data_IF_523844749691
#
_entry.id   IF_523844749691
#
_cell.length_a   1.000
_cell.length_b   1.000
_cell.length_c   1.000
_cell.angle_alpha   90.00
_cell.angle_beta   90.00
_cell.angle_gamma   90.00
#
_symmetry.space_group_name_H-M   'P 1'
#
loop_
_entity.id
_entity.type
_entity.pdbx_description
1 polymer ?
#
# COMPACT_ATOMS: atom_id res chain seq x y z
N UNK A 1 21.73 8.05 -32.51
CA UNK A 1 23.28 7.91 -31.53
C UNK A 1 22.87 8.42 -30.13
N UNK A 2 22.21 8.46 -28.97
CA UNK A 2 22.55 6.55 -28.30
C UNK A 2 21.02 6.51 -28.25
N UNK A 3 20.20 5.30 -27.46
CA UNK A 3 19.62 4.80 -27.17
C UNK A 3 19.93 3.70 -26.13
N UNK A 4 20.22 3.98 -24.66
CA UNK A 4 20.30 2.93 -23.89
C UNK A 4 19.01 2.11 -23.92
N UNK A 5 19.26 0.57 -23.64
CA UNK A 5 18.27 -0.55 -23.32
C UNK A 5 17.44 -0.18 -22.27
N UNK A 6 15.68 -0.64 -22.01
CA UNK A 6 15.66 -2.17 -21.14
C UNK A 6 14.03 -2.82 -21.91
N UNK A 7 13.65 -4.08 -21.87
CA UNK A 7 14.20 -4.58 -21.11
C UNK A 7 13.07 -6.00 -21.57
N UNK A 8 13.63 -7.46 -22.82
CA UNK A 8 12.89 -8.41 -23.13
C UNK A 8 13.52 -9.43 -22.08
N UNK A 9 12.33 -10.20 -21.45
CA UNK A 9 12.46 -11.14 -20.66
C UNK A 9 12.83 -12.17 -21.97
N UNK A 10 14.66 -12.62 -21.75
CA UNK A 10 15.11 -13.21 -22.62
C UNK A 10 14.69 -14.35 -22.60
N UNK A 11 13.94 -15.50 -23.83
CA UNK A 11 13.93 -16.51 -24.25
C UNK A 11 15.25 -17.04 -24.53
N UNK A 12 15.83 -17.32 -23.40
CA UNK A 12 17.46 -17.91 -23.14
C UNK A 12 16.74 -19.21 -23.90
N UNK A 13 17.18 -19.73 -25.08
CA UNK A 13 18.04 -21.02 -25.33
C UNK A 13 19.12 -20.45 -26.67
N UNK A 14 20.27 -20.41 -26.15
CA UNK A 14 21.91 -21.05 -26.47
C UNK A 14 22.50 -21.07 -24.86
N UNK A 15 21.81 -21.31 -24.12
CA UNK A 15 21.57 -22.39 -22.69
C UNK A 15 20.86 -23.52 -23.68
N UNK A 16 21.13 -24.46 -23.33
CA UNK A 16 20.00 -25.69 -23.56
C UNK A 16 19.69 -25.62 -21.96
N UNK A 17 18.49 -26.23 -21.85
CA UNK A 17 17.57 -25.66 -20.85
C UNK A 17 17.97 -26.13 -19.71
N UNK A 18 17.81 -25.58 -18.64
CA UNK A 18 18.35 -25.30 -17.43
C UNK A 18 18.18 -26.81 -16.82
N UNK A 19 18.69 -27.36 -16.19
CA UNK A 19 17.98 -29.44 -15.82
C UNK A 19 17.23 -28.50 -14.60
N UNK A 20 16.00 -29.47 -15.43
CA UNK A 20 14.92 -28.97 -14.57
C UNK A 20 14.58 -30.45 -14.16
N UNK A 21 14.54 -30.26 -12.21
CA UNK A 21 13.27 -31.12 -12.12
C UNK A 21 12.01 -31.10 -11.65
N UNK A 22 11.37 -32.47 -11.72
CA UNK A 22 9.96 -32.56 -11.50
C UNK A 22 9.90 -32.96 -10.72
N UNK A 23 9.46 -32.56 -9.43
CA UNK A 23 8.64 -33.18 -8.12
C UNK A 23 7.49 -33.45 -8.30
N UNK A 24 7.23 -34.82 -8.20
CA UNK A 24 5.85 -35.20 -9.36
C UNK A 24 5.80 -35.91 -10.18
N UNK A 25 5.27 -36.89 -10.63
CA UNK A 25 4.82 -37.05 -12.36
C UNK A 25 3.51 -37.64 -12.73
N UNK A 26 2.28 -36.60 -11.89
CA UNK A 26 1.16 -36.79 -11.82
C UNK A 26 0.53 -35.94 -13.87
N UNK A 27 -0.11 -36.02 -13.80
CA UNK A 27 -1.12 -35.83 -15.40
C UNK A 27 -0.60 -34.33 -15.73
N UNK A 28 -0.51 -33.26 -14.68
CA UNK A 28 0.03 -31.93 -15.37
C UNK A 28 1.46 -31.75 -14.90
N UNK A 29 2.63 -32.22 -14.65
CA UNK A 29 3.68 -32.55 -14.57
C UNK A 29 3.77 -33.49 -15.87
N UNK A 30 3.24 -34.61 -16.62
CA UNK A 30 3.56 -35.06 -17.83
C UNK A 30 3.01 -33.96 -19.01
N UNK A 31 2.18 -33.25 -19.09
CA UNK A 31 1.51 -32.47 -19.85
C UNK A 31 2.70 -31.05 -19.87
N UNK A 32 3.35 -31.11 -18.66
CA UNK A 32 4.22 -29.73 -18.81
C UNK A 32 5.66 -30.59 -19.72
N UNK A 33 6.10 -31.60 -18.99
CA UNK A 33 7.08 -32.67 -19.80
C UNK A 33 6.79 -32.41 -20.93
N UNK A 34 5.97 -33.08 -21.43
CA UNK A 34 5.12 -33.00 -22.71
C UNK A 34 5.48 -31.91 -23.45
N UNK A 35 4.85 -30.63 -23.05
CA UNK A 35 4.86 -29.58 -23.91
C UNK A 35 6.68 -28.81 -23.69
N UNK A 36 7.65 -29.32 -22.83
CA UNK A 36 9.11 -28.87 -23.08
C UNK A 36 9.52 -29.99 -24.02
N UNK A 37 9.17 -31.24 -23.98
CA UNK A 37 9.61 -31.82 -25.04
C UNK A 37 9.59 -31.67 -26.52
N UNK A 38 8.03 -31.32 -26.66
CA UNK A 38 7.55 -30.59 -28.01
C UNK A 38 8.05 -29.28 -28.18
N UNK A 39 8.03 -28.15 -27.06
CA UNK A 39 9.25 -27.49 -27.03
C UNK A 39 10.60 -27.12 -27.75
N UNK A 40 11.08 -28.46 -27.29
CA UNK A 40 12.78 -28.80 -27.95
C UNK A 40 13.24 -29.02 -26.86
N UNK A 41 12.76 -29.42 -25.46
CA UNK A 41 13.93 -29.58 -24.69
C UNK A 41 14.34 -30.77 -24.71
N UNK A 42 15.48 -30.91 -24.45
CA UNK A 42 16.44 -32.22 -24.31
C UNK A 42 15.81 -32.99 -23.26
N UNK A 43 14.87 -33.92 -23.10
CA UNK A 43 14.59 -34.91 -22.62
C UNK A 43 15.48 -35.74 -21.35
N UNK A 44 16.82 -35.86 -21.89
CA UNK A 44 18.13 -36.01 -20.65
C UNK A 44 18.44 -35.04 -20.05
N UNK A 45 18.40 -33.90 -19.80
CA UNK A 45 18.03 -32.60 -19.32
C UNK A 45 17.17 -32.21 -18.13
N UNK A 46 15.58 -33.45 -18.36
CA UNK A 46 14.75 -33.21 -17.51
C UNK A 46 14.82 -34.88 -16.53
N UNK A 47 14.52 -34.54 -14.87
CA UNK A 47 14.64 -35.33 -14.21
C UNK A 47 13.50 -35.68 -13.23
N UNK A 48 12.75 -36.13 -13.27
CA UNK A 48 11.45 -36.45 -12.55
C UNK A 48 11.56 -37.51 -11.31
N UNK A 49 11.15 -37.07 -10.04
CA UNK A 49 11.33 -37.57 -9.03
C UNK A 49 9.53 -38.34 -8.55
N UNK A 50 9.44 -39.34 -9.07
CA UNK A 50 8.36 -40.15 -8.65
C UNK A 50 7.94 -40.79 -8.17
N UNK A 51 7.41 -41.69 -6.75
CA UNK A 51 7.36 -42.44 -5.72
C UNK A 51 7.05 -43.89 -6.56
N UNK A 52 5.79 -43.91 -7.37
CA UNK A 52 4.91 -44.72 -7.95
C UNK A 52 5.67 -45.19 -8.75
N UNK A 53 6.03 -46.62 -8.69
CA UNK A 53 6.59 -47.31 -9.87
C UNK A 53 5.66 -47.42 -11.02
N UNK A 54 4.33 -47.94 -10.76
CA UNK A 54 3.39 -47.46 -12.15
C UNK A 54 2.99 -46.42 -13.07
N UNK A 55 3.32 -45.56 -12.32
CA UNK A 55 3.15 -44.03 -12.85
C UNK A 55 4.90 -43.67 -13.26
N UNK A 56 6.07 -43.79 -12.94
CA UNK A 56 7.20 -44.51 -13.55
C UNK A 56 7.84 -44.65 -14.96
N UNK A 57 6.68 -45.84 -14.80
CA UNK A 57 6.45 -46.86 -16.14
C UNK A 57 5.86 -45.73 -17.30
N UNK A 58 4.66 -45.41 -16.80
CA UNK A 58 4.16 -45.01 -18.00
C UNK A 58 4.81 -43.67 -18.50
N UNK A 59 5.42 -43.25 -17.34
CA UNK A 59 6.04 -41.57 -17.77
C UNK A 59 7.39 -42.17 -18.84
N UNK A 60 8.10 -42.64 -18.76
CA UNK A 60 9.15 -43.67 -19.14
C UNK A 60 8.73 -44.04 -20.98
N UNK A 61 7.47 -44.61 -20.78
CA UNK A 61 6.37 -45.46 -21.68
C UNK A 61 6.39 -44.02 -22.72
N UNK A 62 6.09 -43.31 -22.05
CA UNK A 62 5.77 -41.79 -23.02
C UNK A 62 6.52 -40.76 -23.25
N UNK A 63 7.73 -40.34 -22.85
CA UNK A 63 9.13 -39.83 -23.13
C UNK A 63 9.85 -40.45 -22.58
N UNK A 64 10.76 -40.38 -24.13
CA UNK A 64 11.91 -41.37 -24.13
C UNK A 64 13.34 -40.51 -23.51
N UNK A 65 14.21 -40.80 -22.67
CA UNK A 65 15.32 -40.14 -22.40
C UNK A 65 15.22 -39.24 -21.35
N UNK A 66 13.85 -39.51 -20.01
CA UNK A 66 13.76 -38.69 -18.81
C UNK A 66 14.50 -39.89 -18.18
N UNK A 67 15.50 -38.81 -17.06
CA UNK A 67 15.56 -39.53 -15.88
C UNK A 67 14.62 -39.35 -15.09
N UNK A 68 13.95 -41.06 -14.53
CA UNK A 68 13.65 -41.20 -13.53
C UNK A 68 14.08 -41.40 -12.72
N UNK A 69 13.45 -41.39 -11.05
CA UNK A 69 14.05 -41.43 -9.84
C UNK A 69 12.95 -41.87 -8.90
N UNK A 70 13.10 -43.03 -8.14
CA UNK A 70 12.01 -43.58 -7.22
C UNK A 70 11.98 -42.70 -6.10
N UNK A 71 13.13 -41.71 -5.33
CA UNK A 71 13.33 -41.06 -4.35
C UNK A 71 14.07 -39.66 -4.97
N UNK A 72 13.86 -39.04 -3.81
CA UNK A 72 15.13 -37.56 -4.01
C UNK A 72 16.51 -37.91 -3.78
N UNK A 73 17.28 -37.68 -4.79
CA UNK A 73 18.63 -37.94 -4.52
C UNK A 73 19.88 -37.32 -4.96
N UNK A 74 21.21 -37.67 -5.45
CA UNK A 74 22.51 -36.37 -5.55
C UNK A 74 22.15 -35.97 -6.81
N UNK A 75 21.47 -36.37 -7.88
CA UNK A 75 21.23 -36.24 -9.31
C UNK A 75 20.20 -34.75 -9.12
N UNK A 76 19.17 -34.33 -7.97
CA UNK A 76 18.85 -33.23 -7.88
C UNK A 76 19.81 -32.38 -7.70
N UNK A 77 20.85 -32.32 -7.45
CA UNK A 77 21.69 -31.20 -7.06
C UNK A 77 21.87 -30.43 -8.06
N UNK A 78 21.85 -31.18 -9.51
CA UNK A 78 22.55 -30.77 -10.23
C UNK A 78 21.37 -29.62 -11.41
N UNK A 79 19.93 -29.69 -10.89
CA UNK A 79 18.48 -28.91 -10.83
C UNK A 79 18.78 -27.52 -10.90
N UNK A 80 19.14 -26.77 -11.77
CA UNK A 80 18.46 -25.42 -11.49
C UNK A 80 17.25 -24.46 -11.49
N UNK A 81 16.44 -25.90 -11.40
CA UNK A 81 14.93 -25.30 -11.60
C UNK A 81 14.54 -26.15 -11.50
N UNK A 82 13.21 -26.15 -10.39
CA UNK A 82 12.57 -27.36 -9.28
C UNK A 82 11.22 -27.14 -9.55
N UNK A 83 10.54 -28.06 -10.22
CA UNK A 83 9.43 -27.59 -10.45
C UNK A 83 8.26 -28.52 -9.34
N UNK A 84 7.36 -28.03 -8.19
CA UNK A 84 7.07 -28.73 -7.72
C UNK A 84 5.17 -29.17 -8.13
N UNK A 85 5.22 -30.54 -8.59
CA UNK A 85 3.68 -31.22 -9.14
C UNK A 85 3.89 -32.30 -8.00
N UNK A 86 2.76 -31.27 -7.01
CA UNK A 86 2.44 -33.04 -5.85
C UNK A 86 1.31 -32.89 -5.65
N UNK A 87 0.60 -33.52 -5.08
CA UNK A 87 -0.71 -33.13 -4.41
C UNK A 87 -0.50 -32.15 -3.25
N UNK A 88 -1.14 -31.13 -3.13
CA UNK A 88 -0.73 -30.41 -1.38
C UNK A 88 -0.33 -30.84 -0.30
N UNK A 89 -1.27 -32.45 0.21
CA UNK A 89 -0.90 -33.23 1.16
C UNK A 89 0.25 -33.90 1.09
N UNK A 90 0.44 -34.19 0.23
CA UNK A 90 2.20 -34.79 -0.32
C UNK A 90 3.52 -33.98 -0.16
N UNK A 91 3.14 -32.66 -0.08
CA UNK A 91 3.96 -31.72 -0.52
C UNK A 91 5.27 -31.77 0.79
N UNK A 92 4.45 -31.13 2.06
CA UNK A 92 5.23 -31.46 2.91
C UNK A 92 6.51 -32.51 3.21
N UNK A 93 6.01 -33.29 3.36
CA UNK A 93 7.09 -34.87 3.03
C UNK A 93 8.07 -35.09 1.82
N UNK A 94 7.17 -34.80 0.60
CA UNK A 94 8.19 -34.61 -0.49
C UNK A 94 9.57 -33.13 -0.31
N UNK A 95 9.23 -31.93 0.12
CA UNK A 95 9.87 -31.32 0.40
C UNK A 95 10.81 -31.29 1.70
N UNK A 96 10.83 -31.87 2.61
CA UNK A 96 11.35 -32.57 3.46
C UNK A 96 12.63 -33.36 2.99
N UNK A 97 12.08 -34.41 2.08
CA UNK A 97 12.85 -35.41 1.50
C UNK A 97 13.86 -35.01 0.52
N UNK A 98 13.50 -33.82 0.08
CA UNK A 98 14.35 -33.24 -1.35
C UNK A 98 15.32 -32.39 -0.59
N UNK A 99 14.97 -31.49 0.75
CA UNK A 99 15.29 -30.47 1.01
C UNK A 99 16.96 -30.51 0.90
N UNK A 100 17.32 -31.75 1.15
CA UNK A 100 19.34 -31.70 1.62
C UNK A 100 19.63 -31.25 0.22
N UNK A 101 19.16 -31.58 -0.88
CA UNK A 101 19.20 -31.67 -2.84
C UNK A 101 19.33 -30.29 -3.31
N UNK A 102 18.32 -28.97 -3.16
CA UNK A 102 17.46 -28.40 -3.76
C UNK A 102 18.59 -27.20 -3.85
N UNK A 103 19.56 -27.01 -3.14
CA UNK A 103 20.44 -25.73 -2.99
C UNK A 103 20.52 -24.41 -3.70
N UNK A 104 20.48 -23.52 -4.61
CA UNK A 104 19.75 -22.17 -4.64
C UNK A 104 18.94 -21.97 -6.03
N UNK A 105 18.33 -23.25 -6.36
CA UNK A 105 17.75 -23.78 -8.00
C UNK A 105 16.33 -21.97 -7.75
N UNK A 106 16.13 -22.49 -9.24
CA UNK A 106 14.46 -21.66 -8.94
C UNK A 106 13.50 -22.77 -8.51
N UNK A 107 12.54 -22.11 -7.71
CA UNK A 107 11.42 -23.09 -7.33
C UNK A 107 10.22 -22.62 -8.02
N UNK A 108 9.97 -23.54 -8.93
CA UNK A 108 8.09 -23.46 -9.75
C UNK A 108 7.22 -24.39 -9.27
N UNK A 109 6.29 -23.60 -8.65
CA UNK A 109 5.15 -24.31 -7.70
C UNK A 109 4.06 -24.26 -8.83
N UNK A 110 3.74 -25.87 -9.30
CA UNK A 110 2.22 -25.64 -9.82
C UNK A 110 0.92 -26.20 -8.80
N UNK A 111 1.75 -26.79 -7.53
CA UNK A 111 0.48 -27.16 -6.86
C UNK A 111 -0.79 -25.91 -6.37
N UNK A 112 -2.26 -26.57 -6.32
CA UNK A 112 -3.27 -25.81 -5.99
C UNK A 112 -3.23 -25.96 -4.43
N UNK A 113 -3.82 -24.67 -4.18
CA UNK A 113 -4.11 -24.22 -2.71
C UNK A 113 -2.75 -24.20 -1.46
N UNK A 114 -1.70 -24.30 -1.74
CA UNK A 114 -0.35 -24.51 -1.17
C UNK A 114 0.56 -22.97 -1.45
N UNK A 115 0.71 -21.94 -0.53
CA UNK A 115 0.80 -21.10 -0.40
C UNK A 115 2.70 -20.85 -0.56
N UNK A 116 2.77 -19.45 -1.22
CA UNK A 116 4.30 -19.36 -1.18
C UNK A 116 5.07 -19.39 0.13
N UNK A 117 4.74 -18.71 0.96
CA UNK A 117 5.49 -18.86 2.03
C UNK A 117 5.68 -20.18 3.03
N UNK A 118 4.33 -21.28 2.32
CA UNK A 118 4.52 -22.27 3.34
C UNK A 118 5.61 -23.01 2.43
N UNK A 119 5.68 -22.76 1.23
CA UNK A 119 6.68 -23.27 0.39
C UNK A 119 8.25 -23.10 0.33
N UNK A 120 8.47 -22.06 0.81
CA UNK A 120 9.55 -21.14 0.79
C UNK A 120 10.17 -21.69 2.33
N UNK A 121 9.17 -21.95 3.32
CA UNK A 121 10.00 -22.39 4.84
C UNK A 121 9.89 -24.23 4.48
N UNK A 122 9.58 -24.48 3.77
CA UNK A 122 9.16 -26.34 3.61
C UNK A 122 10.65 -26.68 2.73
N UNK A 123 11.01 -25.85 2.04
CA UNK A 123 11.77 -25.94 0.83
C UNK A 123 13.15 -25.52 1.13
N UNK A 124 13.16 -24.09 2.26
CA UNK A 124 14.23 -23.55 2.27
C UNK A 124 14.49 -22.05 1.04
N UNK A 125 13.81 -22.72 -0.25
CA UNK A 125 13.64 -21.38 -1.49
C UNK A 125 14.14 -19.92 -1.19
N UNK A 126 14.81 -19.49 -1.43
CA UNK A 126 14.94 -17.67 -1.39
C UNK A 126 14.20 -17.21 -2.64
N UNK A 127 13.90 -18.32 -4.19
CA UNK A 127 13.96 -17.85 -5.86
C UNK A 127 12.76 -18.37 -6.06
N UNK A 128 11.64 -17.90 -5.81
CA UNK A 128 10.23 -18.63 -6.35
C UNK A 128 9.34 -17.93 -7.13
N UNK A 129 8.34 -19.05 -7.84
CA UNK A 129 7.56 -18.43 -8.92
C UNK A 129 6.19 -19.50 -8.75
N UNK A 130 4.95 -18.76 -8.85
CA UNK A 130 3.87 -19.38 -8.82
C UNK A 130 3.43 -19.38 -10.16
N UNK A 131 2.83 -20.53 -10.58
CA UNK A 131 2.43 -21.21 -11.72
C UNK A 131 1.12 -20.99 -11.49
N UNK A 132 -0.23 -21.53 -12.18
CA UNK A 132 -1.07 -22.51 -12.30
C UNK A 132 -1.92 -22.54 -13.65
N UNK A 133 -1.16 -23.79 -13.96
CA UNK A 133 -1.39 -24.13 -15.56
C UNK A 133 -3.11 -24.52 -15.21
N UNK A 134 -3.89 -24.01 -16.61
CA UNK A 134 -5.10 -24.39 -16.52
C UNK A 134 -5.40 -26.22 -17.33
N UNK A 135 -6.65 -26.82 -17.31
CA UNK A 135 -6.78 -27.96 -17.70
C UNK A 135 -6.40 -28.26 -19.29
N UNK A 136 -6.67 -27.14 -20.24
CA UNK A 136 -5.90 -26.75 -21.24
C UNK A 136 -4.51 -27.55 -21.95
N UNK A 137 -3.79 -26.94 -20.50
CA UNK A 137 -2.43 -27.66 -20.51
C UNK A 137 -2.38 -28.85 -20.99
N UNK A 138 -2.74 -30.00 -20.22
CA UNK A 138 -3.37 -31.84 -21.04
C UNK A 138 -2.70 -31.97 -22.52
N UNK A 139 -3.54 -30.79 -23.20
CA UNK A 139 -3.48 -30.97 -24.82
C UNK A 139 -2.40 -30.02 -25.63
N UNK A 140 -1.51 -29.37 -24.72
CA UNK A 140 -0.80 -28.56 -25.04
C UNK A 140 -1.16 -26.94 -25.14
N UNK A 141 -2.62 -26.62 -25.10
CA UNK A 141 -3.26 -25.26 -24.95
C UNK A 141 -3.32 -24.52 -24.01
N UNK A 142 -2.68 -24.67 -22.66
CA UNK A 142 -2.44 -23.99 -21.89
C UNK A 142 -2.53 -22.39 -21.65
N UNK A 143 -3.15 -22.28 -20.85
CA UNK A 143 -2.70 -20.42 -20.48
C UNK A 143 -1.96 -20.07 -19.26
N UNK A 144 -0.94 -19.95 -18.91
CA UNK A 144 -0.30 -19.81 -17.30
C UNK A 144 -0.13 -18.77 -16.93
N UNK A 145 -0.27 -18.21 -16.13
CA UNK A 145 -0.71 -16.57 -15.31
C UNK A 145 0.97 -17.13 -14.60
N UNK A 146 1.68 -16.07 -14.60
CA UNK A 146 3.09 -16.21 -13.74
C UNK A 146 3.17 -14.88 -13.08
N UNK A 147 3.00 -15.42 -11.45
CA UNK A 147 2.56 -14.45 -10.49
C UNK A 147 4.16 -14.53 -9.60
N UNK A 148 4.90 -13.43 -10.28
CA UNK A 148 6.12 -12.87 -9.35
C UNK A 148 5.31 -12.04 -8.09
N UNK A 149 5.43 -12.38 -6.89
CA UNK A 149 4.82 -11.87 -6.12
C UNK A 149 5.55 -10.59 -5.77
N UNK A 150 5.18 -9.31 -5.85
CA UNK A 150 5.91 -8.20 -5.37
C UNK A 150 4.60 -7.45 -4.88
N UNK A 151 3.18 -7.96 -4.54
CA UNK A 151 2.28 -6.48 -4.11
C UNK A 151 2.31 -6.24 -2.63
N UNK A 152 3.27 -5.20 -2.67
CA UNK A 152 3.76 -3.88 -1.83
C UNK A 152 4.54 -3.89 -2.55
N UNK A 153 5.21 -2.92 -3.38
CA UNK A 153 5.98 -1.84 -3.84
C UNK A 153 6.28 -0.91 -2.33
N UNK A 154 8.32 -0.98 -2.34
CA UNK A 154 8.52 0.11 -1.90
C UNK A 154 7.56 1.54 -1.25
N UNK A 155 7.19 1.93 -2.19
CA UNK A 155 6.27 3.33 -2.22
C UNK A 155 4.60 3.21 -1.85
N UNK A 156 3.94 1.42 -1.59
CA UNK A 156 2.89 1.37 -1.53
C UNK A 156 3.00 1.18 0.32
N UNK A 157 4.46 0.51 0.86
CA UNK A 157 4.42 0.04 2.48
C UNK A 157 4.76 1.62 3.03
N UNK A 158 5.09 2.78 2.11
CA UNK A 158 5.98 4.06 2.50
C UNK A 158 4.40 4.84 2.85
N UNK A 159 3.58 4.93 1.80
CA UNK A 159 2.51 5.38 1.87
C UNK A 159 1.59 5.02 2.76
N UNK A 160 1.37 3.63 3.29
CA UNK A 160 0.84 3.17 4.41
C UNK A 160 1.28 3.63 5.61
N UNK A 161 2.89 3.50 5.86
CA UNK A 161 3.65 4.33 6.75
C UNK A 161 3.19 5.77 6.97
N UNK A 162 3.06 6.23 6.45
CA UNK A 162 2.78 7.77 6.62
C UNK A 162 1.22 8.16 6.69
N UNK A 163 0.77 7.46 6.11
CA UNK A 163 -0.86 7.03 6.55
C UNK A 163 -0.97 6.24 8.04
N UNK A 164 -0.70 5.23 8.85
CA UNK A 164 -0.36 5.07 9.82
C UNK A 164 -0.02 6.46 11.10
N UNK A 165 1.17 6.70 10.19
CA UNK A 165 1.90 8.22 11.25
C UNK A 165 0.98 8.94 11.73
N UNK A 166 0.42 9.71 10.22
CA UNK A 166 -0.74 10.55 10.04
C UNK A 166 -1.50 10.76 11.03
N UNK A 167 -2.47 9.15 11.34
CA UNK A 167 -3.59 8.83 11.92
C UNK A 167 -3.51 8.86 13.20
N UNK A 168 -2.14 8.62 13.42
CA UNK A 168 -1.99 8.44 15.09
C UNK A 168 -1.39 10.10 15.31
N UNK A 169 -0.80 10.29 14.99
CA UNK A 169 -0.53 11.85 15.21
C UNK A 169 -1.81 13.22 15.32
N UNK A 170 -2.85 12.93 14.36
CA UNK A 170 -4.17 12.97 14.53
C UNK A 170 -5.14 12.79 15.91
N UNK A 171 -5.08 11.40 16.10
CA UNK A 171 -5.79 11.28 17.26
C UNK A 171 -5.06 11.44 18.68
N UNK A 172 -3.63 11.18 18.43
CA UNK A 172 -3.13 11.59 19.64
C UNK A 172 -3.32 13.77 19.70
N UNK A 173 -3.62 14.57 18.83
CA UNK A 173 -3.58 15.55 19.05
C UNK A 173 -5.15 16.08 19.28
N UNK A 174 -6.31 15.64 18.56
CA UNK A 174 -7.63 15.39 19.14
C UNK A 174 -7.91 14.64 20.83
N UNK A 175 -7.12 13.89 21.26
CA UNK A 175 -6.55 13.21 22.64
C UNK A 175 -6.21 14.45 23.49
N UNK A 176 -5.42 14.96 23.11
CA UNK A 176 -4.73 16.56 23.91
C UNK A 176 -6.10 17.77 23.51
N UNK A 177 -6.71 17.74 22.87
CA UNK A 177 -8.11 18.42 23.42
C UNK A 177 -9.03 18.02 23.53
N UNK A 178 -9.28 17.05 23.48
CA UNK A 178 -10.57 16.56 24.78
C UNK A 178 -9.36 16.40 26.23
N UNK A 179 -8.26 16.31 26.21
CA UNK A 179 -7.79 16.57 27.97
C UNK A 179 -7.90 18.03 27.90
N UNK A 180 -7.92 19.23 27.01
CA UNK A 180 -8.25 20.43 27.56
C UNK A 180 -9.61 20.84 27.39
N UNK A 181 -10.38 20.20 26.73
CA UNK A 181 -11.65 20.17 26.91
C UNK A 181 -12.48 19.61 28.00
N UNK A 182 -11.51 18.51 28.71
CA UNK A 182 -12.19 18.20 30.32
C UNK A 182 -12.02 18.81 31.11
N UNK A 183 -9.97 19.52 31.10
CA UNK A 183 -10.22 20.95 32.29
C UNK A 183 -11.17 22.08 31.96
N UNK A 184 -11.60 22.60 30.39
CA UNK A 184 -12.64 23.71 30.43
C UNK A 184 -13.83 23.15 31.35
N UNK A 185 -14.57 21.80 30.98
CA UNK A 185 -15.27 21.40 31.84
C UNK A 185 -15.69 21.35 33.42
N UNK A 186 -14.25 20.75 34.01
CA UNK A 186 -14.02 20.88 35.47
C UNK A 186 -13.92 21.75 36.09
N UNK A 187 -13.16 22.92 35.12
CA UNK A 187 -12.84 24.33 35.95
C UNK A 187 -14.50 25.22 35.57
N UNK A 188 -15.04 24.78 34.46
CA UNK A 188 -16.68 25.26 34.78
C UNK A 188 -17.76 24.67 35.51
N UNK A 189 -17.33 23.75 36.38
CA UNK A 189 -18.30 22.84 37.31
C UNK A 189 -17.94 23.58 38.30
N UNK A 190 -16.98 23.53 39.07
CA UNK A 190 -16.00 24.51 40.11
C UNK A 190 -16.98 26.12 40.23
N UNK A 191 -16.77 26.96 38.82
CA UNK A 191 -17.30 27.95 38.54
C UNK A 191 -19.27 27.42 39.33
N UNK A 192 -19.76 26.99 38.37
CA UNK A 192 -21.23 26.93 38.49
C UNK A 192 -21.34 26.53 40.29
N UNK A 193 -20.33 25.71 40.74
CA UNK A 193 -20.91 25.09 42.25
C UNK A 193 -20.68 26.56 42.76
N UNK A 194 -19.56 27.60 43.06
CA UNK A 194 -19.64 28.50 43.62
C UNK A 194 -21.09 29.59 43.45
N UNK A 195 -21.36 29.53 41.97
CA UNK A 195 -22.37 30.73 41.62
C UNK A 195 -23.99 29.64 42.36
N UNK A 196 -23.86 28.63 42.98
CA UNK A 196 -25.13 27.82 43.00
C UNK A 196 -25.34 28.24 44.83
N UNK A 197 -23.81 27.97 45.29
CA UNK A 197 -23.71 28.43 46.88
C UNK A 197 -24.11 30.01 47.01
N UNK A 198 -23.59 30.94 46.25
CA UNK A 198 -23.75 32.39 46.20
C UNK A 198 -25.50 32.57 46.15
N UNK A 199 -25.96 31.74 44.91
CA UNK A 199 -27.56 32.12 44.77
C UNK A 199 -28.53 31.20 46.23
N UNK A 200 -28.16 30.15 46.29
CA UNK A 200 -28.77 29.92 47.77
C UNK A 200 -28.43 30.37 49.09
N UNK A 201 -27.36 31.12 49.21
CA UNK A 201 -26.64 31.82 50.10
C UNK A 201 -27.82 33.07 50.12
N UNK A 202 -27.70 33.62 49.11
CA UNK A 202 -28.75 34.69 49.09
C UNK A 202 -30.19 34.59 48.87
N UNK A 203 -30.45 33.20 48.59
CA UNK A 203 -32.29 32.87 48.66
C UNK A 203 -32.50 32.67 50.25
N UNK A 204 -31.44 32.31 51.02
CA UNK A 204 -31.84 32.25 52.60
C UNK A 204 -31.83 33.22 52.51
N UNK A 205 -30.89 34.29 52.81
CA UNK A 205 -30.98 35.39 52.85
C UNK A 205 -32.28 36.50 52.53
N UNK A 206 -33.11 36.18 51.70
CA UNK A 206 -34.33 36.38 51.16
C UNK A 206 -34.19 38.03 50.07
N UNK A 207 -33.21 37.53 49.48
CA UNK A 207 -32.65 38.54 48.74
C UNK A 207 -32.41 37.92 47.61
N UNK A 208 -32.65 36.80 46.83
CA UNK A 208 -33.01 35.88 45.70
C UNK A 208 -34.09 35.23 45.49
N UNK A 209 -34.36 34.93 44.75
CA UNK A 209 -35.81 33.84 43.85
C UNK A 209 -35.78 32.33 43.77
N UNK A 210 -36.45 31.56 44.00
CA UNK A 210 -36.37 30.03 44.03
C UNK A 210 -35.95 29.99 42.91
N UNK A 211 -36.32 30.56 41.76
CA UNK A 211 -36.30 30.57 40.18
C UNK A 211 -34.32 30.05 40.24
N UNK A 212 -33.98 31.63 40.64
CA UNK A 212 -32.52 31.51 40.31
C UNK A 212 -31.33 30.42 40.81
N UNK A 213 -31.88 29.82 42.20
CA UNK A 213 -31.48 28.95 42.44
C UNK A 213 -31.31 27.60 41.45
N UNK A 214 -32.85 26.89 41.36
CA UNK A 214 -32.79 26.29 39.90
C UNK A 214 -32.48 26.66 38.88
N UNK A 215 -32.24 27.72 38.37
CA UNK A 215 -31.61 28.21 37.40
C UNK A 215 -30.27 27.53 37.07
N UNK A 216 -29.77 28.35 38.42
CA UNK A 216 -28.27 27.86 38.85
C UNK A 216 -28.17 26.63 38.91
N UNK A 217 -28.82 25.40 39.77
CA UNK A 217 -28.81 24.14 39.80
C UNK A 217 -28.89 23.52 38.13
N UNK A 218 -29.60 23.88 37.82
CA UNK A 218 -29.95 23.44 35.78
C UNK A 218 -28.54 23.62 35.18
N UNK A 219 -27.29 24.44 35.29
CA UNK A 219 -26.76 24.84 34.62
C UNK A 219 -25.47 23.99 35.09
N UNK A 220 -25.14 24.10 36.42
CA UNK A 220 -24.54 23.10 37.25
C UNK A 220 -24.44 21.46 36.44
N UNK A 221 -25.73 21.23 36.75
CA UNK A 221 -25.83 19.68 36.11
C UNK A 221 -25.52 19.17 34.85
N UNK A 222 -26.01 20.69 34.23
CA UNK A 222 -25.72 20.73 32.57
C UNK A 222 -24.11 20.40 32.06
N UNK A 223 -23.75 21.49 32.80
CA UNK A 223 -22.15 21.18 32.81
C UNK A 223 -21.62 19.88 33.43
N UNK A 224 -21.98 19.04 34.49
CA UNK A 224 -21.09 18.11 34.82
C UNK A 224 -21.78 16.85 33.87
N UNK A 225 -22.72 17.09 32.87
CA UNK A 225 -23.06 15.93 32.08
C UNK A 225 -22.63 16.35 31.17
N UNK A 226 -21.85 17.42 30.24
CA UNK A 226 -20.96 17.90 29.70
C UNK A 226 -19.36 17.08 29.92
N UNK A 227 -19.08 17.49 30.56
CA UNK A 227 -18.19 16.95 31.59
C UNK A 227 -17.85 15.38 31.39
N UNK A 228 -18.76 14.77 31.67
CA UNK A 228 -18.96 13.41 31.89
C UNK A 228 -18.87 12.88 30.31
N UNK A 229 -19.36 13.68 29.13
CA UNK A 229 -19.34 13.16 28.14
C UNK A 229 -18.24 13.08 27.27
N UNK A 230 -16.95 14.27 27.71
CA UNK A 230 -16.27 14.22 27.02
C UNK A 230 -15.33 12.89 27.18
N UNK A 231 -15.33 12.70 28.74
CA UNK A 231 -14.39 10.91 28.53
C UNK A 231 -14.77 10.05 27.68
N UNK A 232 -16.14 9.60 26.64
CA UNK A 232 -16.49 8.75 25.69
C UNK A 232 -15.15 9.26 24.89
N UNK A 233 -15.44 10.64 24.14
CA UNK A 233 -14.89 10.77 23.25
C UNK A 233 -13.28 10.47 23.08
N UNK A 234 -12.55 10.85 24.77
CA UNK A 234 -11.49 10.51 24.98
C UNK A 234 -10.93 9.09 24.98
N UNK A 235 -11.66 8.20 25.29
CA UNK A 235 -11.26 7.05 25.50
C UNK A 235 -11.74 6.06 24.06
N UNK A 236 -12.09 6.95 23.03
CA UNK A 236 -12.02 6.08 21.87
C UNK A 236 -10.66 6.63 21.01
N UNK A 237 -10.36 8.29 20.91
CA UNK A 237 -8.96 8.06 20.88
C UNK A 237 -7.84 7.12 21.67
N UNK A 238 -7.73 6.98 22.67
CA UNK A 238 -6.87 5.68 23.51
C UNK A 238 -7.23 4.76 23.44
N UNK A 239 -8.05 4.45 22.78
CA UNK A 239 -8.28 2.84 22.37
C UNK A 239 -8.13 2.88 21.35
N UNK A 240 -7.90 4.03 20.27
CA UNK A 240 -7.36 4.11 18.57
C UNK A 240 -6.14 4.25 18.36
N UNK A 241 -5.12 4.93 19.48
CA UNK A 241 -4.12 4.61 19.65
C UNK A 241 -3.40 3.50 19.86
N UNK A 242 -4.27 2.80 21.06
CA UNK A 242 -3.58 1.56 21.76
C UNK A 242 -3.84 0.80 19.82
N UNK A 243 -4.94 0.84 19.46
CA UNK A 243 -4.75 -0.57 17.72
C UNK A 243 -3.83 0.14 17.05
N UNK A 244 -3.20 1.42 16.85
CA UNK A 244 -2.47 1.77 15.66
C UNK A 244 -0.76 1.23 16.41
N UNK A 245 -0.67 0.82 17.56
CA UNK A 245 0.82 0.98 18.10
C UNK A 245 0.87 -0.70 18.58
N UNK A 246 -0.47 -0.94 18.20
CA UNK A 246 0.11 -2.81 18.29
C UNK A 246 -0.22 -3.40 19.98
N UNK A 247 -1.37 -2.76 20.77
CA UNK A 247 -1.60 -2.90 22.11
C UNK A 247 -3.21 -2.89 22.44
N UNK A 248 -3.39 -4.73 23.12
CA UNK A 248 -5.04 -4.08 23.35
C UNK A 248 -5.13 -2.96 24.31
N UNK A 249 -6.63 -2.27 24.24
CA UNK A 249 -6.92 -1.16 24.61
C UNK A 249 -7.11 -0.98 26.24
N UNK A 250 -7.30 -2.67 26.28
CA UNK A 250 -7.28 -2.54 27.91
C UNK A 250 -6.10 -2.55 28.69
N UNK A 251 -5.00 -2.72 28.26
CA UNK A 251 -3.18 -2.33 29.11
C UNK A 251 -3.08 -0.92 28.10
N UNK A 252 -3.69 -0.29 27.83
CA UNK A 252 -2.78 1.19 27.03
C UNK A 252 -3.43 2.36 28.06
N UNK A 253 -2.87 3.04 28.19
CA UNK A 253 -3.04 4.40 29.03
C UNK A 253 -2.12 5.62 28.83
N UNK A 254 -2.61 6.91 28.39
CA UNK A 254 -2.13 8.30 28.24
C UNK A 254 -2.35 8.66 29.36
N UNK A 255 -2.07 9.41 30.13
CA UNK A 255 -2.06 10.36 31.31
C UNK A 255 -2.78 11.58 30.84
N UNK A 256 -3.28 12.23 31.58
CA UNK A 256 -3.65 13.61 31.29
C UNK A 256 -2.39 14.55 31.68
N UNK A 257 -1.82 15.30 30.63
CA UNK A 257 -1.03 16.24 30.49
C UNK A 257 -1.67 17.82 29.91
N UNK A 258 -0.82 19.11 30.23
CA UNK A 258 -1.53 20.35 30.27
C UNK A 258 -0.76 20.30 28.75
N UNK A 259 -1.78 20.89 27.55
CA UNK A 259 -1.39 20.98 25.97
C UNK A 259 -0.90 22.29 25.53
N UNK A 260 -0.19 22.92 25.76
CA UNK A 260 0.71 24.23 24.38
C UNK A 260 0.80 23.20 23.63
N UNK A 261 0.16 23.03 22.28
CA UNK A 261 1.03 22.90 21.21
C UNK A 261 1.59 24.17 20.26
N UNK A 262 2.37 23.89 20.10
CA UNK A 262 3.55 24.91 18.80
C UNK A 262 2.71 24.29 17.67
N UNK A 263 2.18 25.21 16.95
CA UNK A 263 2.00 24.74 15.75
C UNK A 263 3.59 25.07 14.93
N UNK A 264 3.82 23.75 13.67
CA UNK A 264 4.48 23.99 12.41
C UNK A 264 4.19 25.74 12.29
N UNK A 265 5.07 26.10 11.76
CA UNK A 265 4.89 27.23 10.84
C UNK A 265 5.29 26.84 9.35
N UNK A 266 4.06 26.93 8.45
CA UNK A 266 4.18 26.69 7.29
C UNK A 266 5.01 27.92 6.14
N UNK A 267 5.45 27.49 5.26
CA UNK A 267 6.38 27.90 4.31
C UNK A 267 5.15 28.50 3.45
N UNK A 268 5.17 29.65 2.89
CA UNK A 268 4.57 30.32 1.96
C UNK A 268 5.06 29.61 0.52
N UNK A 269 4.25 28.97 0.06
CA UNK A 269 4.05 28.19 -1.27
C UNK A 269 5.03 26.73 -0.91
N UNK A 270 4.54 25.36 -1.78
CA UNK A 270 4.66 24.42 -1.69
C UNK A 270 5.33 23.93 -3.18
N UNK A 271 6.47 23.69 -3.48
CA UNK A 271 7.08 23.77 -4.78
C UNK A 271 5.95 22.49 -5.33
N UNK A 272 6.07 22.10 -6.27
CA UNK A 272 5.47 21.31 -7.35
C UNK A 272 6.14 19.76 -7.12
N UNK A 273 7.68 20.24 -6.70
CA UNK A 273 8.57 19.05 -6.36
C UNK A 273 8.42 18.33 -5.53
N UNK A 274 7.15 18.59 -4.31
CA UNK A 274 7.24 18.38 -3.25
C UNK A 274 6.42 16.87 -3.92
N UNK A 275 4.90 17.22 -4.64
CA UNK A 275 4.52 16.35 -4.90
C UNK A 275 4.99 14.88 -6.02
N UNK A 276 6.28 14.96 -6.26
CA UNK A 276 7.29 14.22 -7.02
C UNK A 276 7.57 13.14 -5.80
N UNK A 277 7.97 13.62 -4.78
CA UNK A 277 8.13 12.59 -3.61
C UNK A 277 6.69 11.45 -3.07
N UNK A 278 5.55 11.90 -3.24
CA UNK A 278 4.63 11.16 -2.76
C UNK A 278 4.37 9.67 -3.29
N UNK A 279 4.46 8.68 -2.22
CA UNK A 279 4.69 6.98 -2.34
C UNK A 279 3.54 7.15 -3.53
N UNK A 280 2.21 7.38 -3.71
CA UNK A 280 1.24 7.12 -3.79
C UNK A 280 0.90 6.97 -5.36
N UNK A 281 1.56 8.45 -5.80
CA UNK A 281 2.22 9.02 -7.38
C UNK A 281 2.93 8.07 -7.74
N UNK A 282 4.31 8.05 -7.21
CA UNK A 282 5.28 7.36 -8.07
C UNK A 282 4.91 5.60 -7.82
N UNK A 283 3.51 4.90 -7.38
CA UNK A 283 2.84 3.69 -7.09
C UNK A 283 2.35 4.05 -8.93
N UNK A 284 1.26 4.69 -8.61
CA UNK A 284 0.59 5.11 -9.96
C UNK A 284 1.34 4.89 -11.16
N UNK A 285 2.45 6.08 -11.40
CA UNK A 285 3.09 5.54 -12.04
C UNK A 285 3.95 4.52 -12.83
N UNK A 286 4.26 3.94 -11.71
CA UNK A 286 4.69 2.76 -12.20
C UNK A 286 3.91 1.67 -12.82
N UNK A 287 2.71 2.32 -12.09
CA UNK A 287 1.35 0.97 -12.80
C UNK A 287 1.26 1.53 -13.83
N UNK A 288 1.08 2.57 -14.29
CA UNK A 288 1.14 2.90 -15.48
C UNK A 288 2.06 2.55 -16.79
N UNK A 289 3.59 2.44 -16.54
CA UNK A 289 4.48 2.26 -17.02
C UNK A 289 4.70 0.91 -17.19
N UNK A 290 4.10 -0.04 -16.60
CA UNK A 290 3.80 -1.54 -16.37
C UNK A 290 2.86 -1.73 -17.61
N UNK A 291 1.42 -1.23 -17.62
CA UNK A 291 -0.02 -1.05 -18.50
C UNK A 291 0.90 -1.10 -19.89
N UNK A 292 2.06 0.10 -20.19
CA UNK A 292 2.16 0.45 -21.84
C UNK A 292 3.74 -0.48 -21.96
N UNK A 293 4.11 -1.24 -21.11
CA UNK A 293 5.09 -2.21 -21.29
C UNK A 293 4.18 -3.71 -22.38
N UNK A 294 2.62 -3.26 -21.59
CA UNK A 294 1.55 -5.02 -21.91
C UNK A 294 1.42 -4.30 -23.26
N UNK A 295 1.33 -3.00 -23.86
CA UNK A 295 0.76 -2.76 -25.26
C UNK A 295 1.68 -3.29 -25.98
N UNK A 296 3.45 -2.86 -25.74
CA UNK A 296 4.48 -3.86 -26.54
C UNK A 296 4.38 -5.26 -26.52
N UNK A 297 3.74 -6.13 -25.69
CA UNK A 297 3.65 -7.09 -25.61
C UNK A 297 2.59 -7.86 -26.50
N UNK A 298 1.79 -7.07 -26.59
CA UNK A 298 0.57 -7.47 -27.64
C UNK A 298 0.65 -7.15 -28.94
N UNK A 299 1.47 -6.20 -29.34
CA UNK A 299 1.67 -5.53 -30.60
C UNK A 299 3.05 -6.85 -31.17
N UNK A 300 3.72 -7.10 -30.36
CA UNK A 300 4.56 -8.33 -30.71
C UNK A 300 4.27 -8.94 -31.35
N UNK A 301 2.54 -9.39 -30.83
CA UNK A 301 2.74 -10.86 -31.31
C UNK A 301 1.85 -10.45 -32.72
N UNK A 302 2.15 -9.50 -33.04
CA UNK A 302 1.14 -8.65 -34.79
C UNK A 302 2.79 -9.50 -35.55
N UNK A 303 3.81 -9.44 -34.95
CA UNK A 303 5.22 -9.63 -36.04
C UNK A 303 5.75 -11.12 -35.41
N UNK A 304 5.78 -11.52 -36.92
CA UNK A 304 6.44 -12.93 -36.94
C UNK A 304 7.41 -13.01 -36.60
N UNK A 305 7.42 -14.71 -35.91
CA UNK A 305 8.81 -14.94 -35.07
C UNK A 305 9.44 -15.44 -35.64
N UNK A 306 10.49 -14.78 -35.40
CA UNK A 306 12.03 -15.18 -35.95
C UNK A 306 12.78 -16.39 -35.44
N UNK A 307 12.68 -17.53 -35.73
CA UNK A 307 13.29 -18.64 -34.99
C UNK A 307 14.31 -19.11 -35.84
N UNK A 308 15.65 -18.51 -35.01
CA UNK A 308 16.78 -19.21 -36.22
C UNK A 308 17.30 -20.47 -35.53
N UNK A 309 17.06 -21.67 -36.61
CA UNK A 309 17.48 -23.11 -35.77
C UNK A 309 18.50 -23.46 -36.64
N UNK A 310 19.39 -23.80 -36.05
CA UNK A 310 20.77 -24.51 -36.42
C UNK A 310 20.48 -25.94 -36.10
N UNK A 311 21.04 -26.87 -37.26
CA UNK A 311 21.22 -28.37 -37.04
C UNK A 311 22.41 -28.72 -37.44
N UNK A 312 22.94 -29.42 -37.24
CA UNK A 312 24.14 -30.22 -36.85
C UNK A 312 24.20 -31.93 -36.69
N UNK A 313 24.32 -32.90 -37.70
CA UNK A 313 23.68 -33.90 -37.27
C UNK A 313 24.69 -35.03 -38.38
N UNK A 314 25.09 -36.25 -37.98
CA UNK A 314 25.33 -37.23 -39.25
C UNK A 314 24.10 -38.18 -39.34
N UNK A 315 23.92 -38.03 -41.07
CA UNK A 315 22.91 -38.95 -41.81
C UNK A 315 23.56 -39.91 -42.54
N UNK A 316 23.35 -41.56 -41.76
CA UNK A 316 23.63 -42.92 -41.82
C UNK A 316 22.16 -43.56 -42.59
N UNK A 317 21.87 -43.79 -44.23
CA UNK A 317 21.12 -43.90 -44.66
C UNK A 317 21.09 -45.36 -44.71
N UNK A 318 21.07 -46.79 -43.50
CA UNK A 318 20.72 -48.31 -44.31
C UNK A 318 21.90 -48.87 -43.66
N UNK A 319 21.69 -49.82 -43.03
CA UNK A 319 23.08 -51.00 -42.74
C UNK A 319 23.15 -51.30 -44.55
N UNK A 320 24.83 -51.52 -44.57
CA UNK A 320 25.29 -51.96 -45.37
C UNK A 320 26.35 -51.21 -46.00
N UNK A 321 27.68 -51.14 -45.45
CA UNK A 321 28.79 -50.83 -45.75
C UNK A 321 30.34 -50.50 -45.60
N UNK A 322 31.68 -51.60 -45.15
CA UNK A 322 32.31 -51.37 -44.80
C UNK A 322 33.23 -50.01 -45.56
N UNK A 323 33.66 -49.04 -44.44
CA UNK A 323 34.64 -48.21 -45.06
C UNK A 323 34.21 -47.05 -46.03
N UNK A 324 34.17 -45.93 -45.02
CA UNK A 324 34.33 -44.51 -45.75
C UNK A 324 33.66 -43.34 -44.77
N UNK A 325 34.40 -41.96 -44.96
CA UNK A 325 34.66 -41.23 -44.04
C UNK A 325 33.39 -40.52 -43.24
N UNK A 326 33.33 -39.54 -42.33
CA UNK A 326 32.57 -39.16 -41.69
C UNK A 326 31.28 -38.02 -43.02
N UNK A 327 30.34 -38.45 -42.57
CA UNK A 327 29.54 -37.53 -43.31
C UNK A 327 28.18 -36.62 -42.72
N UNK A 328 29.36 -35.46 -42.00
CA UNK A 328 28.86 -34.51 -41.54
C UNK A 328 27.69 -33.37 -42.51
N UNK A 329 27.30 -33.91 -42.18
CA UNK A 329 26.06 -31.83 -42.70
C UNK A 329 25.58 -30.95 -41.70
N UNK A 330 25.05 -29.90 -41.79
CA UNK A 330 25.03 -28.88 -41.05
C UNK A 330 24.06 -27.50 -41.99
N UNK A 331 22.88 -27.60 -41.35
CA UNK A 331 22.01 -26.80 -41.96
C UNK A 331 21.69 -25.50 -41.03
N UNK A 332 21.61 -24.12 -41.41
CA UNK A 332 21.16 -23.10 -40.72
C UNK A 332 20.45 -22.34 -41.44
N UNK A 333 18.82 -22.43 -41.14
CA UNK A 333 17.51 -21.97 -41.84
C UNK A 333 16.98 -21.36 -40.66
N UNK A 334 17.03 -19.94 -41.25
CA UNK A 334 15.55 -19.15 -40.03
C UNK A 334 13.92 -19.67 -40.97
N UNK A 335 13.45 -19.98 -39.76
CA UNK A 335 11.66 -19.99 -39.71
C UNK A 335 10.96 -18.71 -39.40
N UNK A 336 10.68 -18.40 -40.14
CA UNK A 336 9.38 -17.06 -39.80
C UNK A 336 7.99 -18.05 -39.86
N UNK A 337 7.51 -17.98 -38.50
CA UNK A 337 5.73 -18.51 -38.47
C UNK A 337 5.21 -17.04 -38.19
N UNK A 338 4.31 -16.59 -39.65
CA UNK A 338 3.90 -15.32 -39.26
C UNK A 338 1.72 -15.85 -39.39
N UNK A 339 0.79 -15.45 -39.06
CA UNK A 339 -0.19 -15.72 -38.88
C UNK A 339 -0.54 -14.75 -39.84
N UNK A 340 -1.55 -15.34 -40.69
CA UNK A 340 -2.16 -14.56 -41.50
C UNK A 340 -3.74 -14.05 -41.35
N UNK A 341 -4.47 -15.21 -40.70
CA UNK A 341 -5.75 -14.87 -41.08
C UNK A 341 -6.14 -15.43 -38.72
N UNK A 342 -6.71 -14.46 -37.93
CA UNK A 342 -7.11 -14.98 -36.52
C UNK A 342 -8.55 -14.22 -36.25
N UNK A 343 -9.49 -14.05 -36.85
CA UNK A 343 -10.22 -13.52 -36.97
C UNK A 343 -10.83 -12.02 -36.55
N UNK A 344 -9.55 -10.98 -36.22
CA UNK A 344 -9.41 -9.81 -35.21
C UNK A 344 -8.99 -10.08 -33.71
N UNK A 345 -8.63 -11.46 -33.42
CA UNK A 345 -8.30 -11.52 -32.01
C UNK A 345 -6.81 -10.95 -31.55
N UNK A 346 -6.13 -10.64 -32.41
CA UNK A 346 -4.78 -9.68 -32.19
C UNK A 346 -5.25 -8.13 -31.70
N UNK A 347 -5.98 -7.99 -32.35
CA UNK A 347 -6.52 -6.35 -32.83
C UNK A 347 -7.41 -6.05 -31.23
N UNK A 348 -8.21 -7.05 -30.72
CA UNK A 348 -9.07 -7.05 -29.98
C UNK A 348 -7.97 -7.14 -28.24
N UNK A 349 -7.36 -7.80 -28.51
CA UNK A 349 -6.05 -8.31 -27.51
C UNK A 349 -4.98 -6.87 -27.25
N UNK A 350 -4.89 -6.30 -28.44
CA UNK A 350 -4.66 -4.89 -28.15
C UNK A 350 -5.11 -3.97 -27.91
N UNK A 351 -6.67 -3.32 -28.71
CA UNK A 351 -7.11 -3.11 -27.75
C UNK A 351 -7.61 -3.06 -26.18
N UNK A 352 -7.75 -4.00 -26.14
CA UNK A 352 -7.57 -4.40 -24.08
C UNK A 352 -6.55 -4.17 -23.75
N UNK A 353 -5.36 -3.73 -24.16
CA UNK A 353 -4.35 -3.60 -23.42
C UNK A 353 -3.73 -1.86 -23.68
N UNK A 354 -4.62 -1.73 -24.90
CA UNK A 354 -4.91 -0.14 -24.73
C UNK A 354 -5.55 0.46 -23.77
N UNK A 355 -6.67 -0.17 -23.62
CA UNK A 355 -7.81 0.27 -22.95
C UNK A 355 -7.26 0.41 -21.65
N UNK A 356 -6.67 -0.71 -21.40
CA UNK A 356 -6.00 -0.76 -19.30
C UNK A 356 -5.07 0.13 -19.58
N UNK A 357 -4.09 0.85 -20.30
CA UNK A 357 -3.13 1.56 -20.19
C UNK A 357 -3.98 3.15 -20.16
N UNK A 358 -4.75 3.33 -21.35
CA UNK A 358 -5.38 4.37 -20.85
C UNK A 358 -5.83 4.24 -19.11
N UNK A 359 -6.67 3.53 -18.85
CA UNK A 359 -7.19 3.25 -17.21
C UNK A 359 -5.97 3.66 -16.42
N UNK A 360 -5.15 2.88 -16.44
CA UNK A 360 -3.76 3.12 -15.60
C UNK A 360 -3.53 5.04 -15.85
N UNK A 361 -3.45 5.47 -17.23
CA UNK A 361 -3.02 6.90 -17.44
C UNK A 361 -4.23 7.78 -16.31
N UNK A 362 -5.46 7.22 -16.68
CA UNK A 362 -6.66 8.23 -15.85
C UNK A 362 -6.45 8.10 -14.56
N UNK A 363 -6.05 6.91 -14.03
CA UNK A 363 -5.64 7.04 -12.33
C UNK A 363 -4.62 7.32 -11.66
N UNK A 364 -3.34 7.41 -12.85
CA UNK A 364 -2.15 8.67 -12.67
C UNK A 364 -2.66 9.57 -12.25
N UNK A 365 -3.29 10.43 -13.43
CA UNK A 365 -4.00 11.52 -13.62
C UNK A 365 -4.93 12.29 -12.30
N UNK A 366 -5.69 11.18 -11.78
CA UNK A 366 -6.49 11.58 -10.93
C UNK A 366 -5.58 11.07 -9.37
N UNK A 367 -5.16 10.35 -9.25
CA UNK A 367 -4.04 10.46 -8.36
C UNK A 367 -3.11 11.93 -8.02
N UNK A 368 -2.81 12.43 -9.17
CA UNK A 368 -2.06 13.55 -9.08
C UNK A 368 -2.75 14.76 -8.78
N UNK A 369 -4.27 14.75 -9.08
CA UNK A 369 -5.06 15.67 -8.85
C UNK A 369 -5.63 16.06 -7.56
N UNK A 370 -6.22 14.63 -7.23
CA UNK A 370 -5.98 14.31 -5.81
C UNK A 370 -5.23 14.98 -4.63
N UNK A 371 -3.67 14.62 -5.18
CA UNK A 371 -3.10 15.10 -4.14
C UNK A 371 -2.38 17.11 -4.24
N UNK A 372 -3.10 16.84 -5.43
CA UNK A 372 -3.17 18.68 -5.56
C UNK A 372 -4.11 19.59 -4.89
N UNK A 373 -5.24 18.76 -4.87
CA UNK A 373 -6.22 19.09 -3.96
C UNK A 373 -6.20 19.20 -2.57
N UNK A 374 -5.47 18.03 -2.34
CA UNK A 374 -5.12 17.27 -0.83
C UNK A 374 -4.54 18.62 -0.09
N UNK A 375 -3.50 19.49 -0.53
CA UNK A 375 -2.67 20.15 -0.24
C UNK A 375 -3.35 21.61 -0.31
N UNK A 376 -3.76 22.24 -1.59
CA UNK A 376 -4.69 23.39 -1.55
C UNK A 376 -5.58 23.12 -0.39
N UNK A 377 -6.24 22.41 -0.68
CA UNK A 377 -7.52 21.91 0.86
C UNK A 377 -6.64 22.42 2.03
N UNK A 378 -5.63 21.55 2.71
CA UNK A 378 -5.21 21.81 3.86
C UNK A 378 -4.63 23.51 4.10
N UNK A 379 -3.66 23.77 3.09
CA UNK A 379 -3.50 24.97 3.39
C UNK A 379 -4.66 26.15 3.34
N UNK A 380 -5.60 25.99 2.47
CA UNK A 380 -6.34 27.02 2.76
C UNK A 380 -6.95 26.56 3.75
N UNK A 381 -7.65 25.87 4.44
CA UNK A 381 -8.16 25.72 5.98
C UNK A 381 -7.33 25.86 7.29
N UNK A 382 -5.50 25.93 7.08
CA UNK A 382 -4.70 26.60 8.07
C UNK A 382 -5.16 27.98 8.36
N UNK A 383 -4.79 28.54 6.71
CA UNK A 383 -4.87 29.80 6.53
C UNK A 383 -6.27 30.46 6.75
N UNK A 384 -7.86 29.98 6.87
CA UNK A 384 -8.93 30.53 7.38
C UNK A 384 -8.76 30.01 8.75
N UNK A 385 -8.34 29.03 9.17
CA UNK A 385 -8.36 28.81 10.86
C UNK A 385 -7.65 29.44 11.64
N UNK A 386 -6.91 29.86 11.23
CA UNK A 386 -5.46 30.98 12.00
C UNK A 386 -6.62 32.54 12.11
N UNK A 387 -6.66 32.99 11.12
CA UNK A 387 -7.65 34.30 10.92
C UNK A 387 -9.15 33.78 12.08
N UNK A 388 -9.66 32.76 12.08
CA UNK A 388 -10.68 32.31 12.55
C UNK A 388 -10.31 32.22 13.96
N UNK A 389 -9.28 31.80 14.85
CA UNK A 389 -8.97 31.83 15.83
C UNK A 389 -8.49 33.17 16.35
N UNK A 390 -7.94 33.71 15.54
CA UNK A 390 -7.89 35.17 16.30
C UNK A 390 -8.69 35.65 16.65
N UNK A 391 -9.80 35.73 16.10
CA UNK A 391 -11.42 36.58 15.98
C UNK A 391 -12.06 35.53 17.05
N UNK A 392 -11.96 34.34 17.64
CA UNK A 392 -12.02 34.20 18.47
C UNK A 392 -11.40 34.09 19.84
N UNK A 393 -10.35 34.08 19.85
CA UNK A 393 -9.78 34.74 20.89
C UNK A 393 -10.04 35.87 21.66
N UNK A 394 -10.29 37.32 20.75
CA UNK A 394 -11.05 38.09 20.87
C UNK A 394 -12.75 37.58 21.94
N UNK A 395 -13.03 36.80 21.03
CA UNK A 395 -14.31 36.76 21.61
C UNK A 395 -14.20 35.79 23.13
N UNK A 396 -13.35 35.16 23.30
CA UNK A 396 -13.59 34.45 24.47
C UNK A 396 -12.96 35.84 25.25
N UNK A 397 -12.00 36.27 25.81
CA UNK A 397 -11.84 37.59 25.89
C UNK A 397 -12.69 38.44 26.52
N UNK A 398 -13.55 39.08 25.41
CA UNK A 398 -14.95 39.77 25.89
C UNK A 398 -15.61 38.93 26.71
N UNK A 399 -16.05 37.53 25.99
CA UNK A 399 -17.27 37.05 26.72
C UNK A 399 -16.51 36.64 28.27
N UNK A 400 -15.31 36.01 28.75
CA UNK A 400 -14.86 35.93 30.02
C UNK A 400 -15.17 37.67 30.85
N UNK A 401 -14.69 38.64 30.09
CA UNK A 401 -15.01 40.06 31.20
C UNK A 401 -16.99 40.22 31.17
N UNK A 402 -17.90 40.03 30.01
CA UNK A 402 -19.00 39.83 30.47
C UNK A 402 -19.23 38.99 31.38
N UNK A 403 -19.01 38.06 31.81
CA UNK A 403 -18.93 37.48 33.17
C UNK A 403 -18.86 37.77 34.54
N UNK A 404 -17.44 38.14 34.40
CA UNK A 404 -17.19 39.37 35.64
C UNK A 404 -18.10 40.42 35.56
N UNK A 405 -18.39 41.11 34.78
CA UNK A 405 -19.62 42.39 35.14
C UNK A 405 -20.71 41.71 35.46
N UNK A 406 -21.23 40.91 34.93
CA UNK A 406 -22.26 40.57 35.05
C UNK A 406 -22.26 39.82 36.55
N UNK A 407 -21.37 38.93 36.75
CA UNK A 407 -21.24 38.49 38.84
C UNK A 407 -21.52 39.73 39.17
N UNK A 408 -20.73 40.65 38.96
CA UNK A 408 -20.66 41.54 40.09
C UNK A 408 -21.76 42.21 40.46
N UNK A 409 -22.63 42.80 38.92
CA UNK A 409 -23.45 43.49 38.99
C UNK A 409 -24.99 42.45 39.49
N UNK A 410 -24.71 41.04 39.84
CA UNK A 410 -25.69 40.27 40.08
C UNK A 410 -25.68 40.54 42.11
N UNK A 411 -24.20 40.06 41.92
CA UNK A 411 -23.90 39.95 43.61
C UNK A 411 -24.03 41.92 44.24
N UNK A 412 -24.14 43.15 43.44
CA UNK A 412 -24.52 44.25 43.77
C UNK A 412 -26.36 44.72 43.52
N UNK A 413 -27.23 43.10 43.00
CA UNK A 413 -28.78 43.31 42.96
C UNK A 413 -29.03 43.91 41.69
N UNK A 414 -27.86 44.65 40.57
CA UNK A 414 -28.30 45.36 39.86
C UNK A 414 -28.99 44.77 38.41
N UNK A 415 -28.86 43.37 38.53
CA UNK A 415 -28.78 42.55 37.29
C UNK A 415 -29.96 41.24 37.74
N UNK A 416 -30.44 40.44 36.90
CA UNK A 416 -31.15 39.36 37.75
C UNK A 416 -29.89 38.25 37.40
N UNK A 417 -30.00 37.08 37.91
CA UNK A 417 -29.44 35.86 37.68
C UNK A 417 -29.68 35.57 36.13
N UNK A 418 -30.46 35.60 35.49
CA UNK A 418 -30.80 34.96 33.93
C UNK A 418 -30.03 35.68 33.79
N UNK A 419 -28.87 37.14 33.40
CA UNK A 419 -28.10 37.90 32.56
C UNK A 419 -26.89 37.01 32.89
N UNK A 420 -26.72 36.56 34.23
CA UNK A 420 -25.65 35.79 34.53
C UNK A 420 -25.27 34.52 33.59
N UNK A 421 -26.28 33.79 33.78
CA UNK A 421 -26.41 32.91 33.05
C UNK A 421 -26.26 32.69 31.36
N UNK A 422 -26.89 33.57 31.13
CA UNK A 422 -26.82 33.88 29.78
C UNK A 422 -25.17 34.52 29.31
N UNK A 423 -24.60 35.27 30.11
CA UNK A 423 -23.24 35.59 29.75
C UNK A 423 -22.14 34.51 29.76
N UNK A 424 -22.69 33.79 30.64
CA UNK A 424 -21.76 32.15 31.14
C UNK A 424 -22.26 30.85 30.04
N UNK A 425 -23.18 30.97 29.56
CA UNK A 425 -23.59 30.16 28.61
C UNK A 425 -22.52 30.61 27.31
N UNK A 426 -22.96 31.72 26.60
CA UNK A 426 -21.78 32.28 25.87
C UNK A 426 -20.43 32.06 25.67
N UNK A 427 -19.77 32.48 27.48
CA UNK A 427 -18.25 32.47 27.34
C UNK A 427 -17.68 30.37 26.83
N UNK A 428 -18.60 29.72 28.13
CA UNK A 428 -18.53 28.43 27.69
C UNK A 428 -18.66 27.69 26.28
N UNK A 429 -19.90 28.28 25.33
CA UNK A 429 -19.98 28.33 24.06
C UNK A 429 -18.50 28.29 23.44
N UNK A 430 -18.10 30.12 23.60
CA UNK A 430 -17.28 30.77 23.15
C UNK A 430 -15.02 29.97 23.34
N UNK A 431 -15.05 29.28 24.56
CA UNK A 431 -14.29 28.51 24.75
C UNK A 431 -14.35 27.41 24.71
N UNK A 432 -15.59 26.49 24.21
CA UNK A 432 -15.07 24.96 23.49
C UNK A 432 -14.79 25.53 22.07
N UNK A 433 -15.67 26.32 21.35
CA UNK A 433 -15.36 26.78 20.11
C UNK A 433 -13.39 27.01 19.58
N UNK A 434 -13.29 27.75 21.13
CA UNK A 434 -11.80 27.81 20.63
C UNK A 434 -11.02 26.77 20.63
N UNK A 435 -11.40 25.79 21.08
CA UNK A 435 -10.95 24.25 21.24
C UNK A 435 -10.87 23.48 19.89
N UNK A 436 -12.15 23.91 19.77
CA UNK A 436 -12.68 22.69 18.22
C UNK A 436 -11.57 23.70 17.31
N UNK A 437 -11.57 24.77 16.93
CA UNK A 437 -10.78 25.22 16.01
C UNK A 437 -9.51 25.27 16.44
N UNK A 438 -8.57 24.77 17.71
CA UNK A 438 -7.21 24.19 17.92
C UNK A 438 -7.21 22.93 17.44
N UNK A 439 -8.04 22.18 17.53
CA UNK A 439 -8.38 20.61 16.74
C UNK A 439 -8.59 20.74 15.44
N UNK A 440 -8.80 21.51 14.66
CA UNK A 440 -9.10 21.51 13.26
C UNK A 440 -7.53 21.88 12.52
N UNK A 441 -7.29 23.18 13.06
CA UNK A 441 -5.66 23.69 12.74
C UNK A 441 -4.57 22.47 12.72
N UNK A 442 -4.56 21.65 13.99
CA UNK A 442 -3.86 20.76 14.68
C UNK A 442 -4.20 19.30 13.26
N UNK A 443 -5.61 19.13 13.41
CA UNK A 443 -5.46 17.93 12.06
C UNK A 443 -5.46 18.48 10.78
N UNK A 444 -5.57 19.77 10.11
CA UNK A 444 -5.30 20.34 9.07
C UNK A 444 -4.13 20.29 8.94
N UNK A 445 -2.96 20.51 9.98
CA UNK A 445 -1.31 20.56 10.11
C UNK A 445 -0.96 19.26 9.89
N UNK A 446 -1.40 18.11 10.35
CA UNK A 446 -1.00 16.70 10.17
C UNK A 446 -1.38 16.68 8.64
N UNK A 447 -2.35 17.01 8.25
CA UNK A 447 -2.84 16.64 7.00
C UNK A 447 -1.74 17.31 5.74
N UNK A 448 -1.71 18.48 5.91
CA UNK A 448 -0.63 19.00 5.20
C UNK A 448 0.38 18.24 5.51
N UNK A 449 1.17 17.87 6.20
CA UNK A 449 2.72 16.79 6.39
C UNK A 449 2.32 16.03 5.76
N UNK A 450 1.26 14.87 5.94
CA UNK A 450 0.93 14.09 4.96
C UNK A 450 0.57 13.97 3.84
N UNK A 451 -0.26 15.01 2.89
CA UNK A 451 -0.02 15.42 1.60
C UNK A 451 0.97 15.46 1.04
N UNK A 452 2.49 16.34 1.19
CA UNK A 452 3.49 16.20 0.72
C UNK A 452 4.53 15.40 1.18
N UNK A 453 4.10 14.26 1.59
CA UNK A 453 4.97 13.27 1.75
C UNK A 453 5.76 12.50 3.13
N UNK A 454 5.45 13.62 3.83
CA UNK A 454 5.92 13.39 5.13
C UNK A 454 7.60 13.86 5.37
N UNK A 455 8.05 14.58 6.65
CA UNK A 455 9.52 14.32 6.89
C UNK A 455 10.02 15.75 6.46
N UNK A 456 9.37 17.12 6.39
CA UNK A 456 9.63 18.52 6.13
C UNK A 456 10.41 19.24 6.99
N UNK A 457 11.63 19.59 6.94
CA UNK A 457 12.38 20.59 8.17
C UNK A 457 11.89 22.26 7.74
N UNK A 458 11.61 22.84 8.19
CA UNK A 458 11.62 24.10 8.09
C UNK A 458 12.23 24.76 6.81
N UNK A 459 13.50 24.67 7.54
CA UNK A 459 14.59 25.32 6.46
C UNK A 459 14.52 24.15 5.24
N UNK A 460 14.83 23.49 5.12
CA UNK A 460 14.28 22.67 3.54
C UNK A 460 13.64 22.91 2.73
N UNK A 461 12.09 23.31 3.17
CA UNK A 461 11.25 24.25 2.37
C UNK A 461 11.45 25.36 2.02
N UNK A 462 12.66 26.27 2.83
CA UNK A 462 12.91 27.54 2.26
C UNK A 462 13.90 27.58 1.35
N UNK A 463 14.91 26.15 1.41
CA UNK A 463 15.98 26.21 0.51
C UNK A 463 15.24 25.87 -1.19
N UNK A 464 14.19 24.96 -1.31
CA UNK A 464 13.40 24.49 -2.16
C UNK A 464 12.27 25.89 -2.81
N UNK A 465 11.96 26.55 -1.95
CA UNK A 465 11.28 27.76 -2.56
C UNK A 465 12.11 28.85 -3.11
N UNK A 466 13.76 28.65 -2.87
CA UNK A 466 14.42 29.59 -2.95
C UNK A 466 15.25 29.08 -4.44
N UNK A 467 15.35 27.62 -4.82
CA UNK A 467 15.24 27.21 -6.19
C UNK A 467 14.03 27.21 -7.22
N UNK A 468 12.91 27.35 -7.08
CA UNK A 468 11.75 27.20 -8.00
C UNK A 468 12.00 28.82 -8.30
N UNK A 469 12.48 29.38 -8.10
CA UNK A 469 12.31 30.78 -8.68
C UNK A 469 13.26 30.68 -10.38
N UNK A 470 12.35 31.24 -11.56
CA UNK A 470 13.19 30.89 -12.52
C UNK A 470 14.12 31.97 -13.07
N UNK A 471 15.62 31.41 -13.10
CA UNK A 471 16.29 32.23 -14.10
C UNK A 471 15.81 33.04 -14.72
N UNK A 472 16.00 34.49 -13.72
CA UNK A 472 15.98 35.98 -15.11
C UNK A 472 17.08 36.04 -16.44
N UNK A 473 16.91 35.03 -16.90
CA UNK A 473 17.69 34.93 -18.24
C UNK A 473 17.17 35.59 -19.32
N UNK A 474 17.29 36.61 -19.87
CA UNK A 474 16.87 37.49 -21.09
C UNK A 474 17.43 36.75 -21.93
N UNK A 475 17.53 36.29 -22.98
CA UNK A 475 17.27 35.82 -23.95
C UNK A 475 16.68 36.50 -25.11
N UNK A 476 18.35 36.96 -25.95
CA UNK A 476 18.57 37.91 -26.94
C UNK A 476 17.39 37.35 -28.01
N UNK A 477 16.18 38.29 -28.59
CA UNK A 477 15.67 38.20 -29.74
C UNK A 477 16.49 38.43 -31.45
N UNK A 478 16.96 37.34 -31.80
CA UNK A 478 17.43 37.64 -33.10
C UNK A 478 17.14 37.87 -34.24
N UNK A 479 17.19 39.07 -34.62
CA UNK A 479 16.19 38.95 -36.44
C UNK A 479 16.37 38.20 -37.15
#
# INVERSE_FOLDING_TARGET
MHRMEPLHATTSSAAGLPVVAFVGGGNMSSALIGGLIKAGADSARILVVEPFAEQRVRLGQRFAGLELLAAPGASLRTAQVVVWAVKPQQFAQAAADSRAYLGDALHVSIMAGVRCGAIARQTGASRMVRTMPNTPALIGRGITGLFASVQASAADLQSARLSVQATLAQDYFLLRVADASRKLLDDTVLAYEKSLQVTRNRYVEGVAARGDVVAAETQLKAAQAQAVNVGVQRAQLEHAIAVLTGRAPAEFSIALAAFNPVLPQIPAGVPSALLERRPDIASAERTAAAANARIGVAQAAFYPDLTLTGSAGFQSSTLVQWLSLPSRFWALGPVLAQTLFDGGLRRAQTEQAMAAYDQSVANYRQTALAAFQDVEDNLAALRILEQQAQLQDEAVRAARDSVAIATNQYLAGTVSYLDVVNVQTIALTNERAALAILGSRLTASVLLVKALGGGWNADALNDLAASASPPTGTMPVTQ
#
